data_IF_472893727286
#
_entry.id   IF_472893727286
#
_cell.length_a   1.000
_cell.length_b   1.000
_cell.length_c   1.000
_cell.angle_alpha   90.00
_cell.angle_beta   90.00
_cell.angle_gamma   90.00
#
_symmetry.space_group_name_H-M   'P 1'
#
loop_
_entity.id
_entity.type
_entity.pdbx_description
1 polymer ?
#
# COMPACT_ATOMS: atom_id res chain seq x y z
N UNK A 1 11.31 17.61 8.57
CA UNK A 1 11.43 16.13 8.60
C UNK A 1 12.79 16.12 9.22
N UNK A 2 14.44 16.79 9.08
CA UNK A 2 15.09 16.23 9.98
C UNK A 2 14.84 16.22 11.96
N UNK A 3 13.99 17.26 12.48
CA UNK A 3 13.46 17.14 13.63
C UNK A 3 13.02 15.90 14.26
N UNK A 4 11.93 15.48 13.22
CA UNK A 4 11.07 13.92 13.60
C UNK A 4 12.22 12.81 13.93
N UNK A 5 13.54 12.84 13.26
CA UNK A 5 14.49 11.53 13.51
C UNK A 5 15.30 11.73 15.10
N UNK A 6 15.35 12.78 15.11
CA UNK A 6 16.28 13.29 16.53
C UNK A 6 15.01 12.82 17.68
N UNK A 7 14.02 13.01 17.69
CA UNK A 7 12.37 12.69 18.84
C UNK A 7 13.34 11.17 19.23
N UNK A 8 13.21 10.53 18.63
CA UNK A 8 13.30 8.57 19.92
C UNK A 8 14.57 8.69 19.61
N UNK A 9 15.89 9.65 19.58
CA UNK A 9 17.29 9.27 19.50
C UNK A 9 17.53 8.26 21.14
N UNK A 10 17.03 8.80 21.88
CA UNK A 10 17.15 8.08 23.42
C UNK A 10 16.99 6.76 23.50
N UNK A 11 16.01 6.11 22.93
CA UNK A 11 15.43 4.74 22.54
C UNK A 11 16.58 4.25 21.99
N UNK A 12 16.37 4.78 21.11
CA UNK A 12 17.83 4.32 19.54
C UNK A 12 18.85 3.86 20.78
N UNK A 13 19.22 5.05 21.17
CA UNK A 13 20.85 4.93 21.84
C UNK A 13 20.57 3.51 23.15
N UNK A 14 19.78 4.03 23.95
CA UNK A 14 19.30 2.82 25.05
C UNK A 14 18.66 1.18 24.36
N UNK A 15 18.74 1.01 23.44
CA UNK A 15 18.51 -0.45 22.67
C UNK A 15 19.93 -0.44 21.96
N UNK A 16 20.57 0.26 21.30
CA UNK A 16 21.69 0.46 20.44
C UNK A 16 22.80 -0.36 21.63
N UNK A 17 23.00 0.24 22.90
CA UNK A 17 23.94 0.18 24.02
C UNK A 17 23.55 -1.28 24.98
N UNK A 18 22.04 -1.60 25.06
CA UNK A 18 22.02 -2.94 25.70
C UNK A 18 22.35 -4.24 24.41
N UNK A 19 23.07 -5.02 25.88
CA UNK A 19 23.74 -6.67 25.39
C UNK A 19 22.14 -7.68 25.25
N UNK A 20 20.81 -7.16 25.58
CA UNK A 20 19.96 -8.40 25.62
C UNK A 20 19.34 -8.32 24.04
N UNK A 21 19.27 -9.61 24.04
CA UNK A 21 18.50 -10.31 22.58
C UNK A 21 17.15 -10.05 22.73
N UNK A 22 16.26 -10.10 23.41
CA UNK A 22 15.50 -9.89 24.24
C UNK A 22 14.80 -8.70 25.34
N UNK A 23 14.00 -8.09 24.96
CA UNK A 23 13.77 -6.83 25.97
C UNK A 23 12.20 -6.57 26.36
N UNK A 24 11.68 -6.62 27.51
CA UNK A 24 10.39 -6.75 27.45
C UNK A 24 9.63 -5.12 28.18
N UNK A 25 9.42 -4.47 27.53
CA UNK A 25 9.80 -3.23 28.33
C UNK A 25 8.01 -2.59 28.45
N UNK A 26 7.64 -1.74 29.56
CA UNK A 26 6.71 -1.04 29.42
C UNK A 26 6.55 0.28 28.50
N UNK A 27 5.44 0.89 28.53
CA UNK A 27 4.83 2.00 27.88
C UNK A 27 5.89 3.47 29.19
N UNK A 28 5.55 3.10 30.10
CA UNK A 28 6.56 4.08 30.96
C UNK A 28 7.74 4.18 31.07
N UNK A 29 8.21 3.04 31.14
CA UNK A 29 9.66 2.71 30.64
C UNK A 29 10.65 3.26 29.81
N UNK A 30 9.26 3.35 28.91
CA UNK A 30 10.12 3.67 27.37
C UNK A 30 9.95 4.98 27.52
N UNK A 31 8.38 6.21 28.13
CA UNK A 31 8.19 7.46 28.61
C UNK A 31 9.92 7.82 29.24
N UNK A 32 9.92 6.81 30.32
CA UNK A 32 11.53 7.47 31.20
C UNK A 32 12.50 7.08 30.33
N UNK A 33 12.62 6.65 29.32
CA UNK A 33 13.93 6.80 28.20
C UNK A 33 14.00 8.01 27.59
N UNK A 34 13.07 8.42 27.05
CA UNK A 34 12.14 9.67 25.93
C UNK A 34 12.70 10.76 26.99
N UNK A 35 11.97 10.95 28.25
CA UNK A 35 11.95 11.54 29.04
C UNK A 35 10.58 12.82 28.58
N UNK A 36 9.62 12.02 27.79
CA UNK A 36 8.20 12.97 27.40
C UNK A 36 7.38 11.49 27.49
N UNK A 37 5.80 12.14 27.54
CA UNK A 37 4.58 10.95 27.22
C UNK A 37 5.09 10.37 25.44
N UNK A 38 4.43 9.20 25.73
CA UNK A 38 4.49 9.02 24.11
C UNK A 38 2.65 9.17 23.58
N UNK A 39 2.71 9.90 21.95
CA UNK A 39 1.12 10.43 21.67
C UNK A 39 0.22 9.39 22.03
N UNK A 40 -1.07 9.81 22.60
CA UNK A 40 -2.18 8.98 22.92
C UNK A 40 -2.57 7.67 21.93
N UNK A 41 -1.88 7.87 20.46
CA UNK A 41 -2.33 7.06 19.41
C UNK A 41 -1.45 5.50 19.95
N UNK A 42 -0.63 6.06 20.35
CA UNK A 42 0.11 4.79 20.99
C UNK A 42 -0.40 3.73 22.25
N UNK A 43 -0.96 4.43 22.82
CA UNK A 43 -2.10 3.46 23.62
C UNK A 43 -3.26 2.79 23.10
N UNK A 44 -3.87 3.96 21.54
CA UNK A 44 -5.25 3.12 21.20
C UNK A 44 -4.98 1.96 19.89
N UNK A 45 -3.64 2.33 19.18
CA UNK A 45 -3.26 1.70 17.73
C UNK A 45 -1.90 1.28 17.81
N UNK A 46 -2.63 -0.35 17.70
CA UNK A 46 -1.10 -1.51 17.26
C UNK A 46 -0.28 -0.83 16.21
N UNK A 47 -0.72 0.01 15.58
CA UNK A 47 0.21 0.24 14.00
C UNK A 47 1.23 0.84 14.69
N UNK A 48 1.15 1.66 15.58
CA UNK A 48 2.02 2.57 15.89
C UNK A 48 3.32 1.71 16.50
N UNK A 49 3.29 1.07 16.85
CA UNK A 49 4.39 -0.26 17.40
C UNK A 49 4.50 -1.23 16.29
N UNK A 50 4.05 -1.06 14.84
CA UNK A 50 4.85 -2.07 14.09
C UNK A 50 6.00 -1.86 13.42
N UNK A 51 6.31 -2.83 12.74
CA UNK A 51 7.93 -2.51 12.03
C UNK A 51 7.78 -1.72 11.02
N UNK A 52 7.35 -0.52 10.95
CA UNK A 52 7.95 -0.23 10.04
C UNK A 52 8.31 1.39 9.81
N UNK A 53 9.65 1.97 8.98
CA UNK A 53 10.13 2.50 8.68
C UNK A 53 9.41 3.99 8.49
N UNK A 54 8.20 4.01 7.87
CA UNK A 54 7.05 5.14 8.15
C UNK A 54 6.51 5.86 9.41
N UNK A 55 6.92 4.91 10.36
CA UNK A 55 6.75 5.41 11.84
C UNK A 55 8.10 6.19 12.52
N UNK A 56 8.18 7.40 12.78
CA UNK A 56 9.80 7.79 13.66
C UNK A 56 9.59 7.50 14.71
N UNK A 57 8.58 6.69 15.45
CA UNK A 57 9.31 5.36 16.73
C UNK A 57 9.78 4.32 16.17
N UNK A 58 8.70 3.58 15.57
CA UNK A 58 9.45 2.58 14.92
C UNK A 58 10.99 2.60 13.94
N UNK A 59 11.52 3.66 13.95
CA UNK A 59 12.82 3.66 13.05
C UNK A 59 13.69 3.77 14.37
N UNK A 60 13.50 3.90 15.76
CA UNK A 60 14.52 3.78 16.90
C UNK A 60 14.60 2.58 17.15
N UNK A 61 13.97 1.80 17.12
CA UNK A 61 13.93 0.30 17.41
C UNK A 61 14.93 -0.72 16.21
N UNK A 62 13.95 -0.22 15.16
CA UNK A 62 14.63 -0.87 13.77
C UNK A 62 15.96 -0.40 13.35
N UNK A 63 16.57 0.53 13.69
CA UNK A 63 18.02 1.04 13.12
C UNK A 63 18.64 0.42 14.65
N UNK A 64 18.59 0.28 15.63
CA UNK A 64 19.08 -0.50 17.10
C UNK A 64 19.30 -1.98 16.66
N UNK A 65 18.71 -2.35 15.43
CA UNK A 65 18.61 -3.61 15.02
C UNK A 65 17.91 -4.65 15.93
N UNK A 66 16.40 -3.72 16.15
CA UNK A 66 15.52 -4.78 16.86
C UNK A 66 13.90 -4.89 16.26
N UNK A 67 13.39 -5.73 16.47
CA UNK A 67 12.11 -5.50 16.09
C UNK A 67 11.28 -5.72 17.32
N UNK A 68 9.92 -5.07 17.09
CA UNK A 68 8.77 -5.14 18.13
C UNK A 68 8.21 -6.50 18.14
N UNK A 69 7.71 -7.49 18.83
CA UNK A 69 6.36 -8.67 19.56
C UNK A 69 5.96 -8.17 20.31
N UNK A 70 5.22 -9.22 20.66
CA UNK A 70 4.01 -9.29 21.31
C UNK A 70 3.53 -8.16 22.23
N UNK A 71 2.97 -7.18 21.24
CA UNK A 71 2.40 -5.92 22.04
C UNK A 71 0.85 -6.20 22.62
N UNK A 72 0.89 -5.78 23.76
CA UNK A 72 -0.48 -5.74 24.69
C UNK A 72 -0.71 -4.36 25.36
N UNK A 73 -1.35 -3.68 24.40
CA UNK A 73 -2.43 -2.27 24.90
C UNK A 73 -2.92 -2.89 26.38
N UNK A 74 -3.26 -3.37 26.47
CA UNK A 74 -3.86 -3.33 28.49
C UNK A 74 -3.11 -3.30 29.15
N UNK A 75 -1.74 -4.15 28.92
CA UNK A 75 -0.81 -4.35 29.73
C UNK A 75 0.19 -2.96 29.45
N UNK A 76 0.33 -2.42 28.54
CA UNK A 76 0.48 -1.54 28.10
C UNK A 76 2.48 -1.65 27.75
N UNK A 77 2.70 -2.85 27.19
CA UNK A 77 4.00 -3.65 27.34
C UNK A 77 3.87 -3.66 25.51
N UNK A 78 5.57 -4.14 25.69
CA UNK A 78 6.02 -4.18 23.92
C UNK A 78 6.97 -5.37 24.28
N UNK A 79 7.47 -6.38 23.43
CA UNK A 79 8.49 -6.93 23.19
C UNK A 79 9.49 -6.36 22.48
N UNK A 80 10.56 -5.65 22.57
CA UNK A 80 12.00 -5.95 21.38
C UNK A 80 12.63 -7.11 21.52
N UNK A 81 13.12 -7.67 20.33
CA UNK A 81 13.46 -8.89 19.85
C UNK A 81 14.43 -8.31 18.43
N UNK A 82 16.13 -8.93 19.16
CA UNK A 82 17.57 -8.31 18.07
C UNK A 82 17.19 -9.10 17.19
N UNK A 83 17.25 -8.59 16.24
CA UNK A 83 17.48 -8.86 14.56
C UNK A 83 18.57 -10.31 14.51
N UNK A 84 18.25 -11.43 14.42
CA UNK A 84 18.95 -12.79 14.28
C UNK A 84 18.85 -13.60 16.02
N UNK A 85 18.67 -13.26 16.39
CA UNK A 85 18.19 -13.81 17.55
C UNK A 85 16.70 -15.04 17.29
N UNK A 86 17.03 -16.18 17.71
CA UNK A 86 15.87 -17.70 17.45
C UNK A 86 14.95 -17.31 18.31
N UNK A 87 13.49 -17.08 18.44
CA UNK A 87 12.49 -17.00 19.36
C UNK A 87 12.33 -18.37 19.92
N UNK A 88 11.64 -18.01 20.96
CA UNK A 88 11.90 -20.00 22.36
C UNK A 88 11.00 -20.14 21.54
N UNK A 89 9.75 -19.77 20.82
CA UNK A 89 8.53 -20.53 20.89
C UNK A 89 8.34 -20.50 19.10
N UNK A 90 9.69 -20.25 18.49
CA UNK A 90 9.44 -21.04 16.65
C UNK A 90 9.95 -22.24 16.77
N UNK A 91 9.56 -23.33 16.22
CA UNK A 91 10.16 -24.67 15.94
C UNK A 91 11.61 -24.29 15.32
N UNK A 92 12.44 -25.09 15.81
CA UNK A 92 14.16 -25.05 15.27
C UNK A 92 13.58 -25.63 13.91
N UNK A 93 13.88 -24.24 13.06
CA UNK A 93 13.79 -24.96 11.48
C UNK A 93 15.66 -25.08 11.41
N UNK A 94 15.90 -26.43 11.59
CA UNK A 94 17.34 -25.82 11.32
C UNK A 94 17.87 -25.38 9.58
N UNK A 95 18.07 -24.16 9.35
CA UNK A 95 18.79 -23.33 8.36
C UNK A 95 19.57 -23.78 7.75
N UNK A 96 19.28 -24.95 7.21
CA UNK A 96 19.17 -25.76 5.55
C UNK A 96 19.34 -24.80 4.97
N UNK A 97 20.04 -24.01 3.76
CA UNK A 97 19.77 -23.36 2.72
C UNK A 97 18.92 -24.01 1.49
N UNK A 98 17.95 -24.58 1.96
CA UNK A 98 17.18 -24.79 1.24
C UNK A 98 16.62 -23.54 1.04
N UNK A 99 15.91 -22.95 0.03
CA UNK A 99 14.68 -22.17 -0.28
C UNK A 99 13.78 -23.16 -0.05
N UNK A 100 13.07 -22.39 1.25
CA UNK A 100 11.90 -22.87 1.08
C UNK A 100 10.99 -22.53 -0.04
N UNK A 101 10.46 -23.47 -0.74
CA UNK A 101 10.00 -23.53 -1.40
C UNK A 101 8.19 -23.25 -1.08
N UNK A 102 8.08 -22.01 -0.90
CA UNK A 102 6.60 -21.95 -0.71
C UNK A 102 6.26 -22.74 -2.23
N UNK A 103 4.54 -23.45 -1.91
CA UNK A 103 4.34 -24.08 -3.53
C UNK A 103 4.12 -22.59 -4.08
N UNK A 104 4.31 -22.50 -5.29
CA UNK A 104 3.43 -21.99 -6.13
C UNK A 104 2.50 -21.83 -6.29
N UNK A 105 1.53 -20.97 -5.98
CA UNK A 105 0.01 -21.11 -5.95
C UNK A 105 -0.86 -21.81 -7.23
N UNK A 106 -1.16 -22.93 -6.67
CA UNK A 106 -1.63 -23.98 -7.94
C UNK A 106 -3.21 -23.18 -8.71
N UNK A 107 -3.46 -23.66 -9.29
CA UNK A 107 -4.52 -22.93 -10.24
C UNK A 107 -5.87 -23.31 -9.94
N UNK A 108 -6.02 -24.56 -8.61
CA UNK A 108 -6.95 -24.86 -7.83
C UNK A 108 -6.95 -23.43 -6.59
N UNK A 109 -5.49 -23.73 -6.11
CA UNK A 109 -5.94 -22.69 -4.74
C UNK A 109 -6.25 -21.10 -5.25
N UNK A 110 -5.75 -20.64 -5.95
CA UNK A 110 -6.31 -19.23 -6.80
C UNK A 110 -7.55 -19.44 -7.11
N UNK A 111 -8.40 -20.54 -7.74
CA UNK A 111 -9.62 -20.39 -8.45
C UNK A 111 -10.48 -20.14 -6.77
N UNK A 112 -9.99 -21.38 -5.97
CA UNK A 112 -10.58 -21.25 -4.91
C UNK A 112 -10.51 -19.62 -3.97
N UNK A 113 -9.21 -19.34 -4.08
CA UNK A 113 -9.40 -17.40 -3.61
C UNK A 113 -9.99 -16.56 -4.07
N UNK A 114 -10.11 -16.93 -5.48
CA UNK A 114 -11.15 -16.05 -6.40
C UNK A 114 -12.50 -16.47 -5.83
N UNK A 115 -12.87 -17.44 -5.67
CA UNK A 115 -14.60 -17.59 -5.11
C UNK A 115 -14.61 -17.21 -3.80
N UNK A 116 -13.73 -17.19 -2.61
CA UNK A 116 -14.00 -16.93 -1.69
C UNK A 116 -13.89 -15.56 -1.50
N UNK A 117 -13.26 -14.56 -2.67
CA UNK A 117 -13.34 -12.78 -2.24
C UNK A 117 -14.64 -12.91 -3.32
N UNK A 118 -15.24 -13.57 -4.13
CA UNK A 118 -16.41 -13.40 -4.95
C UNK A 118 -18.16 -13.44 -3.68
N UNK A 119 -17.55 -14.83 -2.68
CA UNK A 119 -18.64 -14.66 -2.09
C UNK A 119 -18.58 -14.09 -0.71
N UNK A 120 -17.56 -13.40 -0.38
CA UNK A 120 -16.99 -12.53 0.79
C UNK A 120 -18.04 -11.01 0.27
N UNK A 121 -17.81 -10.72 -1.47
CA UNK A 121 -18.47 -9.16 -2.15
C UNK A 121 -19.80 -9.67 -2.02
N UNK A 122 -20.24 -10.41 -2.34
CA UNK A 122 -21.79 -10.42 -2.55
C UNK A 122 -22.49 -10.56 -0.80
N UNK A 123 -21.98 -10.78 -0.27
CA UNK A 123 -22.63 -10.65 1.49
C UNK A 123 -22.86 -9.23 2.22
N UNK A 124 -22.14 -8.06 0.97
CA UNK A 124 -22.26 -6.66 1.60
C UNK A 124 -22.31 -6.29 0.40
N UNK A 125 -23.59 -5.73 -0.35
CA UNK A 125 -24.35 -5.05 -1.23
C UNK A 125 -23.35 -3.53 -1.28
N UNK A 126 -23.05 -3.22 -0.28
CA UNK A 126 -22.27 -1.47 0.22
C UNK A 126 -21.22 -1.55 0.69
N UNK A 127 -20.54 -2.99 0.78
CA UNK A 127 -19.47 -3.20 1.05
C UNK A 127 -18.45 -1.98 0.06
N UNK A 128 -17.20 -1.49 0.65
CA UNK A 128 -16.30 -0.78 -0.60
C UNK A 128 -15.82 -2.21 -1.26
N UNK A 129 -15.64 -2.56 -1.32
CA UNK A 129 -15.39 -3.80 -2.77
C UNK A 129 -16.02 -3.44 -3.84
N UNK A 130 -17.05 -3.06 -3.50
CA UNK A 130 -18.35 -2.53 -4.67
C UNK A 130 -17.83 -1.32 -5.39
N UNK A 131 -17.15 -0.58 -4.82
CA UNK A 131 -16.55 0.81 -5.24
C UNK A 131 -15.67 0.67 -6.22
N UNK A 132 -14.98 -0.51 -6.23
CA UNK A 132 -14.30 -1.00 -7.74
C UNK A 132 -14.94 -1.31 -9.10
N UNK A 133 -16.25 -2.15 -8.97
CA UNK A 133 -17.10 -2.38 -9.45
C UNK A 133 -17.83 -1.62 -10.20
N UNK A 134 -18.13 -0.24 -9.03
CA UNK A 134 -18.83 0.82 -9.47
C UNK A 134 -17.98 1.45 -10.58
N UNK A 135 -16.98 1.68 -10.87
CA UNK A 135 -15.97 2.69 -10.88
C UNK A 135 -15.72 2.06 -12.45
N UNK A 136 -14.98 0.61 -12.69
CA UNK A 136 -15.24 -0.29 -13.99
C UNK A 136 -15.84 0.07 -14.37
N UNK A 137 -17.66 -0.18 -13.69
CA UNK A 137 -18.56 -0.20 -14.72
C UNK A 137 -18.71 0.79 -15.31
N UNK A 138 -18.55 2.42 -14.69
CA UNK A 138 -18.88 3.62 -15.25
C UNK A 138 -17.74 3.52 -16.34
N UNK A 139 -16.71 3.74 -16.33
CA UNK A 139 -15.87 3.74 -17.84
C UNK A 139 -16.16 2.45 -18.24
N UNK A 140 -16.88 1.36 -18.29
CA UNK A 140 -16.36 0.19 -19.58
C UNK A 140 -18.25 0.82 -20.08
N UNK A 141 -19.14 1.58 -19.86
CA UNK A 141 -20.44 1.98 -19.98
C UNK A 141 -20.01 3.12 -21.00
N UNK A 142 -19.19 3.68 -20.60
CA UNK A 142 -19.01 5.52 -21.21
C UNK A 142 -17.70 5.23 -21.86
N UNK A 143 -17.54 4.66 -22.62
CA UNK A 143 -16.27 4.07 -23.10
C UNK A 143 -15.74 5.30 -24.51
N UNK A 144 -15.03 6.34 -24.58
CA UNK A 144 -14.95 7.26 -25.52
C UNK A 144 -15.62 8.40 -25.74
N UNK A 145 -16.61 8.62 -24.82
CA UNK A 145 -17.40 9.42 -24.26
C UNK A 145 -16.77 10.80 -23.36
N UNK A 146 -16.68 11.87 -24.78
CA UNK A 146 -15.68 12.68 -24.01
C UNK A 146 -16.51 13.90 -23.93
N UNK A 147 -17.41 13.74 -23.68
CA UNK A 147 -18.48 15.29 -23.12
C UNK A 147 -18.07 15.40 -21.54
N UNK A 148 -18.42 16.96 -21.32
CA UNK A 148 -18.13 17.63 -19.95
C UNK A 148 -18.60 16.82 -18.74
N UNK A 149 -20.00 16.28 -19.28
CA UNK A 149 -21.18 15.56 -18.01
C UNK A 149 -20.55 14.40 -17.57
N UNK A 150 -19.87 13.66 -18.79
CA UNK A 150 -19.31 12.17 -18.46
C UNK A 150 -17.94 12.08 -18.17
N UNK A 151 -17.21 13.09 -18.75
CA UNK A 151 -15.85 13.14 -17.49
C UNK A 151 -15.68 13.55 -16.72
N UNK A 152 -17.25 14.28 -16.00
CA UNK A 152 -16.84 14.97 -14.57
C UNK A 152 -17.31 13.54 -14.13
N UNK A 153 -18.37 12.60 -14.35
CA UNK A 153 -19.22 11.72 -13.81
C UNK A 153 -18.00 10.84 -13.70
N UNK A 154 -17.29 10.36 -14.62
CA UNK A 154 -16.46 9.41 -14.83
C UNK A 154 -15.04 9.86 -13.47
N UNK A 155 -14.73 11.11 -13.86
CA UNK A 155 -13.61 11.47 -12.48
C UNK A 155 -13.97 10.95 -10.98
N UNK A 156 -15.83 11.64 -10.85
CA UNK A 156 -16.30 11.40 -9.53
C UNK A 156 -16.51 9.59 -8.98
N UNK A 157 -16.51 8.71 -9.78
CA UNK A 157 -16.42 7.58 -10.21
C UNK A 157 -15.11 7.13 -9.98
N UNK A 158 -13.83 7.30 -10.23
CA UNK A 158 -12.35 7.09 -9.86
C UNK A 158 -12.01 7.70 -8.34
N UNK A 159 -12.50 8.93 -8.38
CA UNK A 159 -11.90 9.58 -7.05
C UNK A 159 -12.81 8.89 -5.95
N UNK A 160 -13.95 8.20 -5.95
CA UNK A 160 -14.91 7.33 -4.63
C UNK A 160 -13.98 5.87 -4.62
N UNK A 161 -13.97 5.39 -5.92
CA UNK A 161 -12.94 4.18 -5.72
C UNK A 161 -11.73 4.36 -5.24
N UNK A 162 -10.86 5.25 -5.54
CA UNK A 162 -9.22 5.60 -5.00
C UNK A 162 -9.63 6.33 -3.41
N UNK A 163 -10.63 6.79 -3.31
CA UNK A 163 -10.87 7.25 -1.67
C UNK A 163 -11.22 6.28 -0.67
N UNK A 164 -11.59 5.46 -1.59
CA UNK A 164 -12.15 3.71 -1.08
C UNK A 164 -11.19 2.79 -0.34
N UNK A 165 -10.32 2.86 -1.51
CA UNK A 165 -8.88 2.28 -1.18
C UNK A 165 -7.66 2.56 -0.97
N UNK A 166 -8.02 3.83 -0.17
CA UNK A 166 -6.99 4.70 0.96
C UNK A 166 -6.07 5.28 0.17
N UNK A 167 -6.57 5.91 -1.38
CA UNK A 167 -5.44 6.91 -2.08
C UNK A 167 -5.47 8.28 -1.55
N UNK A 168 -7.00 8.64 -1.10
CA UNK A 168 -6.80 9.81 -0.14
C UNK A 168 -6.60 9.59 1.18
N UNK A 169 -4.94 9.36 1.70
CA UNK A 169 -4.85 9.31 3.01
C UNK A 169 -3.27 9.52 2.99
N UNK A 170 -2.89 10.21 4.52
CA UNK A 170 -1.35 9.61 4.76
C UNK A 170 -0.55 11.16 4.36
N UNK A 171 0.60 11.17 3.13
CA UNK A 171 0.86 11.86 2.30
C UNK A 171 0.70 11.69 1.08
N UNK A 172 -0.44 11.29 0.66
CA UNK A 172 -0.91 11.11 -0.62
C UNK A 172 -1.18 12.76 -0.92
N UNK A 173 -0.59 13.48 -1.94
CA UNK A 173 -1.05 14.63 -2.76
C UNK A 173 -2.44 15.01 -3.08
N UNK A 174 -3.38 14.05 -3.01
CA UNK A 174 -4.74 13.86 -3.15
C UNK A 174 -5.40 13.97 -1.70
N UNK A 175 -4.99 14.11 -0.90
CA UNK A 175 -5.69 14.27 0.45
C UNK A 175 -6.26 15.78 0.37
N UNK A 176 -5.50 17.04 -0.52
CA UNK A 176 -5.75 18.40 -0.86
C UNK A 176 -6.05 18.60 -1.96
N UNK A 177 -6.64 17.67 -2.96
CA UNK A 177 -7.39 18.08 -4.00
C UNK A 177 -9.17 17.48 -4.04
N UNK A 178 -9.87 17.86 -4.84
CA UNK A 178 -10.81 17.26 -5.06
C UNK A 178 -10.95 16.86 -6.19
N UNK A 179 -12.07 15.92 -6.53
CA UNK A 179 -11.99 14.96 -7.54
C UNK A 179 -11.94 15.36 -9.22
N UNK A 180 -11.70 16.69 -9.16
CA UNK A 180 -11.53 17.19 -10.54
C UNK A 180 -10.10 17.16 -10.76
N UNK A 181 -9.54 16.68 -9.80
CA UNK A 181 -7.88 16.41 -9.87
C UNK A 181 -7.76 15.18 -10.97
N UNK A 182 -9.01 14.59 -11.34
CA UNK A 182 -8.69 13.02 -12.01
C UNK A 182 -9.19 13.26 -13.34
N UNK A 183 -10.14 14.40 -13.74
CA UNK A 183 -10.56 15.10 -14.97
C UNK A 183 -8.84 15.10 -16.56
N UNK A 184 -8.15 15.33 -16.16
CA UNK A 184 -6.74 15.12 -17.28
C UNK A 184 -6.81 13.51 -17.16
N UNK A 185 -6.91 12.84 -16.33
CA UNK A 185 -6.45 11.62 -16.49
C UNK A 185 -7.84 10.64 -17.21
N UNK A 186 -8.87 10.70 -16.94
CA UNK A 186 -9.85 10.51 -17.22
C UNK A 186 -10.03 11.00 -19.01
N UNK A 187 -9.44 11.78 -19.50
CA UNK A 187 -9.56 12.12 -20.75
C UNK A 187 -8.80 11.11 -21.93
N UNK A 188 -7.60 10.87 -20.83
CA UNK A 188 -6.07 10.14 -21.53
C UNK A 188 -6.94 8.90 -21.17
N UNK A 189 -7.47 7.84 -20.62
CA UNK A 189 -7.98 6.80 -20.40
C UNK A 189 -9.10 6.74 -21.58
N UNK A 190 -9.81 7.89 -21.83
CA UNK A 190 -10.88 7.84 -22.74
C UNK A 190 -10.68 7.91 -24.18
N UNK A 191 -8.65 8.30 -24.53
CA UNK A 191 -8.62 8.37 -25.85
C UNK A 191 -8.85 6.41 -26.54
N UNK A 192 -9.28 6.44 -28.05
CA UNK A 192 -9.74 4.93 -28.23
C UNK A 192 -8.35 4.45 -28.71
N UNK A 193 -7.31 5.22 -28.49
CA UNK A 193 -6.18 4.04 -28.62
C UNK A 193 -5.80 3.60 -27.50
N UNK A 194 -6.29 3.18 -26.60
CA UNK A 194 -6.01 2.64 -25.62
C UNK A 194 -7.25 1.50 -25.41
N UNK A 195 -8.25 1.47 -26.02
CA UNK A 195 -9.50 0.18 -26.17
C UNK A 195 -8.81 -1.12 -25.67
N UNK A 196 -8.15 -1.31 -26.88
CA UNK A 196 -7.48 -2.73 -26.46
C UNK A 196 -6.99 -3.20 -25.47
N UNK A 197 -6.67 -2.49 -24.30
CA UNK A 197 -6.46 -1.97 -22.96
C UNK A 197 -7.49 -3.18 -21.77
N UNK A 198 -8.63 -2.60 -22.35
CA UNK A 198 -9.66 -2.39 -21.65
C UNK A 198 -10.33 -4.03 -21.48
N UNK A 199 -10.00 -4.80 -20.04
CA UNK A 199 -10.65 -6.10 -20.14
C UNK A 199 -9.39 -6.88 -20.87
N UNK A 200 -8.04 -6.66 -21.05
CA UNK A 200 -7.24 -7.42 -21.67
C UNK A 200 -6.85 -8.66 -21.24
N UNK A 201 -6.84 -9.74 -21.70
CA UNK A 201 -6.40 -11.05 -21.33
C UNK A 201 -4.82 -10.68 -20.91
N UNK A 202 -3.96 -11.78 -19.76
CA UNK A 202 -2.92 -11.65 -19.59
C UNK A 202 -2.06 -12.08 -20.53
N UNK A 203 -2.36 -13.27 -21.42
CA UNK A 203 -1.75 -13.34 -22.66
C UNK A 203 -1.34 -12.40 -23.88
N UNK A 204 -2.85 -11.67 -23.76
CA UNK A 204 -2.65 -10.48 -25.17
C UNK A 204 -1.54 -8.95 -24.38
N UNK A 205 -1.96 -9.07 -22.99
CA UNK A 205 -1.07 -7.75 -22.47
C UNK A 205 0.69 -8.13 -22.47
N UNK A 206 1.10 -9.37 -22.64
CA UNK A 206 2.57 -9.65 -23.00
C UNK A 206 3.00 -9.61 -24.16
N UNK A 207 2.38 -9.21 -25.47
CA UNK A 207 2.83 -8.98 -26.44
C UNK A 207 3.37 -7.17 -26.65
N UNK A 208 4.59 -7.19 -27.32
CA UNK A 208 5.30 -6.19 -27.05
C UNK A 208 4.68 -4.57 -27.01
N UNK A 209 3.66 -4.70 -28.18
CA UNK A 209 2.57 -3.37 -28.63
C UNK A 209 2.15 -2.80 -27.36
N UNK A 210 1.07 -4.03 -26.84
CA UNK A 210 0.03 -3.63 -25.84
C UNK A 210 1.05 -3.44 -24.49
N UNK A 211 2.34 -3.69 -24.23
CA UNK A 211 3.05 -3.31 -23.06
C UNK A 211 3.59 -1.95 -23.43
N UNK A 212 4.03 -1.62 -25.08
CA UNK A 212 4.40 0.01 -24.80
C UNK A 212 3.20 0.73 -24.47
N UNK A 213 1.78 0.26 -25.36
CA UNK A 213 0.64 1.10 -24.59
C UNK A 213 0.29 1.46 -22.74
N UNK A 214 0.83 0.18 -22.45
CA UNK A 214 0.44 0.09 -20.93
C UNK A 214 1.66 1.85 -20.24
N UNK A 215 2.77 1.08 -20.67
CA UNK A 215 3.83 1.95 -20.53
C UNK A 215 3.82 3.57 -20.74
N UNK A 216 2.93 3.92 -22.07
CA UNK A 216 2.88 5.28 -22.44
C UNK A 216 1.53 5.89 -21.66
N UNK A 217 0.61 4.83 -21.42
CA UNK A 217 -0.87 5.81 -20.48
C UNK A 217 -0.58 5.74 -19.64
N UNK A 218 1.01 5.19 -19.08
CA UNK A 218 1.25 4.92 -17.15
C UNK A 218 1.91 6.15 -17.23
N UNK A 219 3.24 6.41 -18.37
CA UNK A 219 3.76 7.43 -17.84
C UNK A 219 2.57 9.07 -17.88
N UNK A 220 1.80 9.22 -19.05
CA UNK A 220 0.85 10.32 -18.98
C UNK A 220 0.22 10.34 -18.05
N UNK A 221 -0.42 9.34 -17.22
CA UNK A 221 -0.88 9.21 -15.98
C UNK A 221 -0.35 10.24 -15.29
N UNK A 222 1.06 9.98 -14.84
CA UNK A 222 2.17 10.35 -13.93
C UNK A 222 2.44 12.03 -14.41
N UNK A 223 2.78 12.41 -15.17
CA UNK A 223 2.77 13.47 -16.28
C UNK A 223 1.49 14.54 -16.05
N UNK A 224 0.51 13.80 -15.66
CA UNK A 224 -0.97 14.71 -15.40
C UNK A 224 -0.66 15.20 -14.36
N UNK A 225 -0.26 14.46 -13.16
CA UNK A 225 -0.59 14.11 -11.81
C UNK A 225 0.77 14.97 -11.37
N UNK A 226 1.56 15.08 -12.02
CA UNK A 226 3.19 16.07 -11.65
C UNK A 226 2.68 17.58 -11.67
N UNK A 227 2.19 17.92 -13.13
CA UNK A 227 1.63 19.25 -13.14
C UNK A 227 0.68 19.82 -12.46
N UNK A 228 0.08 18.71 -11.59
CA UNK A 228 -1.07 19.30 -10.49
C UNK A 228 -0.32 19.31 -9.02
N UNK A 229 0.90 19.61 -9.38
CA UNK A 229 1.54 19.29 -7.97
C UNK A 229 2.03 21.04 -7.73
N UNK A 230 2.22 21.64 -6.50
CA UNK A 230 2.95 22.86 -6.38
C UNK A 230 4.27 22.45 -6.88
N UNK A 231 5.00 23.33 -7.43
CA UNK A 231 6.43 23.48 -7.60
C UNK A 231 7.88 22.97 -6.80
N UNK A 232 7.41 23.10 -5.00
CA UNK A 232 8.04 22.91 -4.38
C UNK A 232 7.96 21.83 -4.23
N UNK A 233 7.06 20.85 -3.67
CA UNK A 233 6.61 19.38 -3.99
C UNK A 233 7.34 18.54 -5.06
N UNK A 234 7.74 18.90 -6.13
CA UNK A 234 8.09 17.57 -7.45
C UNK A 234 9.22 17.11 -7.10
N UNK A 235 9.60 17.45 -6.09
CA UNK A 235 10.58 16.14 -5.59
C UNK A 235 10.34 14.92 -4.55
N UNK A 236 9.18 14.95 -3.97
CA UNK A 236 8.98 14.05 -2.70
C UNK A 236 7.44 13.27 -3.40
N UNK A 237 6.95 13.84 -4.31
CA UNK A 237 5.36 13.20 -4.41
C UNK A 237 5.13 12.89 -5.93
N UNK A 238 5.81 12.06 -6.68
CA UNK A 238 5.34 11.68 -8.07
C UNK A 238 3.83 10.84 -7.76
N UNK A 239 3.36 10.55 -8.89
CA UNK A 239 2.02 9.27 -8.94
C UNK A 239 2.56 8.14 -8.41
N UNK A 240 3.08 6.99 -7.35
CA UNK A 240 3.19 5.97 -7.19
C UNK A 240 3.18 4.85 -8.30
N UNK A 241 3.41 3.98 -8.32
CA UNK A 241 3.19 2.83 -8.63
C UNK A 241 1.90 1.92 -8.63
N UNK A 242 1.63 2.41 -7.27
CA UNK A 242 0.00 1.87 -6.30
C UNK A 242 -0.96 2.53 -7.21
N UNK A 243 -0.84 4.04 -7.16
CA UNK A 243 -1.57 4.80 -7.38
C UNK A 243 -1.90 4.55 -9.18
N UNK A 244 -1.05 4.88 -9.78
CA UNK A 244 -1.02 4.49 -11.78
C UNK A 244 -2.09 3.32 -11.90
N UNK A 245 -1.63 1.73 -10.77
CA UNK A 245 -1.70 0.60 -11.09
C UNK A 245 -3.28 0.76 -10.61
N UNK A 246 -3.70 1.40 -9.45
CA UNK A 246 -5.52 1.17 -9.22
C UNK A 246 -5.78 1.88 -9.93
N UNK A 247 -5.62 2.97 -10.65
CA UNK A 247 -6.45 3.37 -12.14
C UNK A 247 -6.73 2.67 -12.98
N UNK A 248 -5.55 2.33 -13.74
CA UNK A 248 -5.72 1.18 -14.58
C UNK A 248 -6.85 -0.20 -14.06
N UNK A 249 -6.63 -0.62 -12.92
CA UNK A 249 -7.47 -1.84 -12.27
C UNK A 249 -8.76 -0.86 -12.59
N UNK A 250 -8.82 0.26 -12.00
CA UNK A 250 -10.16 0.51 -11.76
C UNK A 250 -10.92 1.07 -12.89
N UNK A 251 -10.65 1.00 -14.15
CA UNK A 251 -10.95 1.75 -14.84
C UNK A 251 -11.01 0.95 -16.86
N UNK A 252 -9.62 0.60 -16.75
CA UNK A 252 -9.56 -0.55 -17.82
C UNK A 252 -9.62 -2.06 -17.42
N UNK A 253 -8.75 -2.19 -16.15
CA UNK A 253 -9.25 -3.28 -15.74
C UNK A 253 -7.39 -4.37 -16.23
N UNK A 254 -6.71 -3.92 -16.75
CA UNK A 254 -5.71 -4.19 -17.73
C UNK A 254 -4.66 -4.85 -16.65
N UNK A 255 -3.99 -4.32 -15.42
CA UNK A 255 -2.99 -5.01 -14.62
C UNK A 255 -3.97 -4.94 -13.28
N UNK A 256 -3.10 -5.63 -12.14
CA UNK A 256 -3.44 -5.62 -10.68
C UNK A 256 -2.79 -4.37 -10.10
N UNK A 257 -3.75 -3.95 -8.89
CA UNK A 257 -2.89 -3.16 -8.20
C UNK A 257 -1.42 -3.54 -7.36
N UNK A 258 -0.49 -2.48 -7.89
CA UNK A 258 0.86 -2.51 -7.30
C UNK A 258 0.90 -2.21 -5.66
N UNK A 259 -0.23 -2.90 -4.58
CA UNK A 259 -0.07 -2.33 -3.80
C UNK A 259 1.12 -3.18 -2.53
N UNK A 260 0.96 -3.08 -1.60
CA UNK A 260 2.27 -3.46 -0.32
C UNK A 260 1.19 -5.15 -0.71
N UNK A 261 0.78 -5.54 0.08
CA UNK A 261 -0.09 -7.21 -0.33
C UNK A 261 0.38 -7.51 -1.72
N UNK A 262 -0.17 -6.91 -2.49
CA UNK A 262 0.26 -7.60 -4.17
C UNK A 262 2.02 -7.86 -4.21
N UNK A 263 2.79 -7.04 -3.98
CA UNK A 263 4.16 -6.96 -3.69
C UNK A 263 4.59 -8.19 -3.36
N UNK A 264 4.54 -7.93 -1.90
CA UNK A 264 4.58 -9.41 -1.02
C UNK A 264 4.18 -10.52 -1.19
N UNK A 265 2.98 -10.89 -1.97
CA UNK A 265 2.65 -12.00 -2.40
C UNK A 265 3.52 -12.47 -3.65
N UNK A 266 3.70 -11.76 -4.60
CA UNK A 266 4.55 -11.64 -5.62
C UNK A 266 6.05 -12.31 -5.07
N UNK A 267 6.50 -11.24 -4.31
CA UNK A 267 7.76 -12.02 -3.61
C UNK A 267 7.72 -13.45 -3.02
N UNK A 268 6.37 -13.68 -2.02
CA UNK A 268 6.66 -15.11 -1.38
C UNK A 268 6.43 -16.01 -2.38
N UNK A 269 6.07 -15.58 -3.42
CA UNK A 269 6.02 -17.08 -4.73
C UNK A 269 6.70 -16.60 -5.62
N UNK A 270 7.97 -16.33 -5.41
CA UNK A 270 9.30 -16.43 -6.29
C UNK A 270 8.96 -15.56 -7.31
N UNK A 271 8.03 -14.55 -8.02
CA UNK A 271 7.68 -14.54 -9.04
C UNK A 271 8.65 -13.00 -9.19
#
# INVERSE_FOLDING_TARGET
MARDKEKYYKLRQYLSDTKETVLIMSFSEIEEILGFRLNASAYKYPAIWSNSDSHPLAVAWLNAGYRSEQLSLSRQTIVFRKVGCPSPDSPRIERSRSRNYIPLMTPDTAVSLINDYFNETVKDKHGRYMSWRHCYNAFSQNRNVLDEQTVDYLALHLAFYLASWGMYRGSSFLLQKDYKVHTPVVNIIQEHRYDVLHGISAQELCKRENLLLLDDISCRIRTCYAEEQPSFERGVNNATDTLVTKILLGTLGCVPAYDRYYVQSVKQNGI
#
